data_IF_275591898701
#
_entry.id   IF_275591898701
#
_cell.length_a   1.000
_cell.length_b   1.000
_cell.length_c   1.000
_cell.angle_alpha   90.00
_cell.angle_beta   90.00
_cell.angle_gamma   90.00
#
_symmetry.space_group_name_H-M   'P 1'
#
loop_
_entity.id
_entity.type
_entity.pdbx_description
1 polymer ?
#
# COMPACT_ATOMS: atom_id res chain seq x y z
N UNK A 1 -3.10 13.40 -2.84
CA UNK A 1 -4.15 14.26 -1.99
C UNK A 1 -4.76 12.46 -1.61
N UNK A 2 -5.43 11.71 -1.70
CA UNK A 2 -5.91 10.38 -1.47
C UNK A 2 -4.87 9.71 -0.57
N UNK A 3 -3.64 9.42 -1.25
CA UNK A 3 -2.23 8.77 -0.43
C UNK A 3 -1.79 9.09 0.70
N UNK A 4 -1.97 11.15 0.75
CA UNK A 4 -1.57 11.40 2.01
C UNK A 4 -1.99 11.56 2.76
N UNK A 5 -3.79 11.89 2.54
CA UNK A 5 -4.60 11.56 3.80
C UNK A 5 -5.10 9.95 4.43
N UNK A 6 -4.53 9.25 3.91
CA UNK A 6 -4.35 7.85 3.97
C UNK A 6 -3.26 7.53 4.95
N UNK A 7 -1.66 8.41 4.50
CA UNK A 7 -0.73 8.40 5.46
C UNK A 7 -1.33 8.62 6.71
N UNK A 8 -1.67 10.58 6.67
CA UNK A 8 -2.14 11.44 7.70
C UNK A 8 -2.97 9.86 8.52
N UNK A 9 -3.81 9.72 8.37
CA UNK A 9 -4.68 9.06 8.77
C UNK A 9 -4.38 7.91 9.67
N UNK A 10 -3.37 6.89 8.81
CA UNK A 10 -2.53 5.55 9.29
C UNK A 10 -1.78 6.17 10.33
N UNK A 11 -0.89 7.82 10.30
CA UNK A 11 0.25 7.83 11.81
C UNK A 11 -1.00 8.18 12.72
N UNK A 12 -2.07 8.92 12.41
CA UNK A 12 -2.99 9.33 13.79
C UNK A 12 -3.44 7.74 14.57
N UNK A 13 -3.52 6.76 13.68
CA UNK A 13 -4.20 5.44 14.16
C UNK A 13 -3.08 4.51 15.16
N UNK A 14 -1.95 4.77 14.73
CA UNK A 14 -0.49 4.30 15.20
C UNK A 14 -0.61 4.22 16.41
N UNK A 15 -0.61 6.37 16.32
CA UNK A 15 0.19 6.80 17.55
C UNK A 15 -0.76 7.06 18.67
N UNK A 16 -2.31 6.97 18.64
CA UNK A 16 -3.33 7.53 19.04
C UNK A 16 -4.24 6.20 19.69
N UNK A 17 -4.44 5.65 18.55
CA UNK A 17 -5.56 4.40 18.83
C UNK A 17 -5.03 3.07 19.55
N UNK A 18 -3.85 2.70 18.74
CA UNK A 18 -3.40 1.33 18.69
C UNK A 18 -2.43 1.18 19.50
N UNK A 19 -1.95 2.14 20.21
CA UNK A 19 -0.85 1.84 21.28
C UNK A 19 0.18 0.72 20.99
N UNK A 20 0.03 -0.11 20.00
CA UNK A 20 0.86 -0.90 19.82
C UNK A 20 2.59 -0.45 18.95
N UNK A 21 3.04 -0.02 20.21
CA UNK A 21 4.69 0.25 20.25
C UNK A 21 5.39 -1.59 19.81
N UNK A 22 5.39 -1.81 18.87
CA UNK A 22 5.73 -3.42 18.98
C UNK A 22 6.52 -2.61 17.54
N UNK A 23 7.78 -3.26 17.20
CA UNK A 23 8.52 -2.86 15.72
C UNK A 23 7.72 -3.09 14.62
N UNK A 24 6.14 -3.06 14.31
CA UNK A 24 5.82 -3.54 13.34
C UNK A 24 4.62 -3.04 13.44
N UNK A 25 4.04 -2.28 11.77
CA UNK A 25 2.68 -1.99 11.50
C UNK A 25 2.11 -3.22 11.16
N UNK A 26 1.03 -3.02 12.07
CA UNK A 26 -0.29 -4.06 11.83
C UNK A 26 -1.24 -3.67 10.78
N UNK A 27 -1.01 -2.53 10.37
CA UNK A 27 -2.21 -1.91 9.51
C UNK A 27 -1.51 -0.58 8.61
N UNK A 28 -1.08 -1.13 7.91
CA UNK A 28 -0.59 0.02 7.08
C UNK A 28 -1.40 0.54 6.07
N UNK A 29 -2.56 1.71 6.14
CA UNK A 29 -3.07 2.11 4.88
C UNK A 29 -2.69 2.68 3.80
N UNK A 30 -1.62 3.14 3.43
CA UNK A 30 -0.95 3.58 2.42
C UNK A 30 -0.98 2.86 1.24
N UNK A 31 -0.76 1.59 1.29
CA UNK A 31 -0.85 0.77 0.85
C UNK A 31 -1.99 0.64 -0.23
N UNK A 32 -3.00 0.35 0.36
CA UNK A 32 -4.78 0.57 -0.04
C UNK A 32 -4.70 1.81 -1.00
N UNK A 33 -4.19 2.97 -0.74
CA UNK A 33 -3.93 4.28 -2.10
C UNK A 33 -3.16 3.71 -3.53
N UNK A 34 -2.26 3.19 -3.22
CA UNK A 34 -1.09 2.33 -4.19
C UNK A 34 -2.27 1.51 -5.03
N UNK A 35 -2.44 0.36 -4.46
CA UNK A 35 -3.33 -0.45 -4.99
C UNK A 35 -4.48 -0.11 -5.93
N UNK A 36 -5.51 0.76 -5.44
CA UNK A 36 -6.25 1.63 -6.05
C UNK A 36 -6.28 2.77 -6.92
N UNK A 37 -4.95 3.11 -6.34
CA UNK A 37 -4.70 4.88 -7.81
C UNK A 37 -3.83 3.76 -9.21
N UNK A 38 -3.21 2.55 -8.90
CA UNK A 38 -2.42 2.39 -9.84
C UNK A 38 -3.53 1.61 -10.86
N UNK A 39 -4.72 0.65 -9.72
CA UNK A 39 -5.38 0.14 -10.82
C UNK A 39 -6.70 0.63 -11.54
N UNK A 40 -6.84 1.59 -11.11
CA UNK A 40 -7.67 2.82 -11.77
C UNK A 40 -7.25 3.93 -12.60
N UNK A 41 -6.42 4.05 -12.36
CA UNK A 41 -5.65 5.34 -13.26
C UNK A 41 -4.61 4.99 -13.35
N UNK A 42 -3.82 3.31 -13.54
CA UNK A 42 -2.66 3.33 -14.42
C UNK A 42 -1.11 3.72 -13.70
N UNK A 43 -0.39 2.97 -14.62
CA UNK A 43 0.47 4.04 -14.52
C UNK A 43 0.74 5.18 -14.70
N UNK A 44 -0.34 6.05 -14.75
CA UNK A 44 0.13 7.43 -14.35
C UNK A 44 -0.23 8.06 -13.15
N UNK A 45 -0.82 6.89 -12.35
CA UNK A 45 -0.56 7.62 -11.09
C UNK A 45 0.58 7.56 -10.30
N UNK A 46 1.98 6.96 -10.42
CA UNK A 46 3.13 6.79 -10.02
C UNK A 46 3.61 7.97 -9.35
N UNK A 47 3.89 8.69 -10.47
CA UNK A 47 4.62 10.29 -10.21
C UNK A 47 3.37 10.79 -8.59
N UNK A 48 2.49 10.99 -8.56
CA UNK A 48 0.93 11.02 -7.51
C UNK A 48 1.54 10.55 -6.29
N UNK A 49 1.71 8.89 -6.20
CA UNK A 49 1.86 8.27 -5.41
C UNK A 49 3.64 8.36 -4.94
N UNK A 50 4.37 8.39 -5.90
CA UNK A 50 5.90 8.95 -5.17
C UNK A 50 5.92 9.82 -4.27
N UNK A 51 5.27 11.17 -5.13
CA UNK A 51 5.43 12.23 -4.20
C UNK A 51 4.55 12.45 -2.86
N UNK A 52 3.70 11.41 -2.41
CA UNK A 52 2.68 11.20 -1.81
C UNK A 52 3.67 10.34 -0.17
N UNK A 53 4.32 9.42 -0.76
CA UNK A 53 5.61 8.82 -0.04
C UNK A 53 6.16 9.28 0.57
N UNK A 54 6.79 10.49 -0.47
CA UNK A 54 7.78 11.34 0.81
C UNK A 54 7.59 12.55 1.05
N UNK A 55 6.38 12.84 0.67
CA UNK A 55 5.71 14.41 1.74
C UNK A 55 4.55 13.30 3.06
N UNK A 56 4.52 11.93 2.69
CA UNK A 56 3.52 11.62 4.49
C UNK A 56 4.68 12.02 5.39
N UNK A 57 5.35 11.05 5.03
CA UNK A 57 6.39 10.76 6.20
C UNK A 57 7.46 11.92 6.62
N UNK A 58 7.48 13.18 5.45
CA UNK A 58 7.82 14.36 5.53
C UNK A 58 6.82 15.50 6.78
N UNK A 59 5.53 15.46 6.61
CA UNK A 59 4.48 16.01 7.49
C UNK A 59 4.75 15.31 8.47
N UNK A 60 5.16 14.33 8.99
CA UNK A 60 5.10 13.78 10.07
C UNK A 60 6.25 13.90 10.94
N UNK A 61 7.06 14.11 10.58
CA UNK A 61 8.35 14.24 10.84
C UNK A 61 9.94 14.51 10.37
N UNK A 62 10.27 16.11 10.34
CA UNK A 62 10.53 16.70 9.15
C UNK A 62 12.36 16.30 9.31
N UNK A 63 12.51 15.84 10.69
CA UNK A 63 13.56 15.24 11.22
C UNK A 63 14.38 13.79 10.82
N UNK A 64 13.33 13.23 10.33
CA UNK A 64 13.35 11.38 9.60
C UNK A 64 13.78 11.97 8.50
N UNK A 65 13.81 12.90 7.39
CA UNK A 65 13.96 13.07 6.20
C UNK A 65 15.05 12.74 5.83
N UNK A 66 15.39 11.93 5.67
CA UNK A 66 16.90 11.31 4.98
C UNK A 66 17.16 10.71 3.73
N UNK A 67 18.13 10.65 2.74
CA UNK A 67 18.59 10.76 1.68
C UNK A 67 17.82 9.33 1.21
N UNK A 68 18.04 8.73 2.27
CA UNK A 68 17.77 6.65 2.42
C UNK A 68 16.20 6.96 2.08
N UNK A 69 15.31 7.53 2.29
CA UNK A 69 13.96 7.62 2.21
C UNK A 69 13.46 7.15 0.57
N UNK A 70 13.89 8.17 -0.21
CA UNK A 70 13.93 7.52 -1.64
C UNK A 70 13.53 6.71 -2.31
N UNK A 71 14.29 5.85 -1.71
CA UNK A 71 14.67 4.51 -3.02
C UNK A 71 13.64 3.27 -2.44
N UNK A 72 13.27 2.85 -1.08
CA UNK A 72 12.45 2.41 -0.65
C UNK A 72 11.03 3.39 -1.07
N UNK A 73 10.64 4.53 -0.66
CA UNK A 73 9.21 4.96 -1.38
C UNK A 73 9.20 4.76 -3.00
N UNK A 74 10.28 4.51 -3.80
CA UNK A 74 10.19 4.14 -5.12
C UNK A 74 9.63 2.59 -5.14
N UNK A 75 10.42 1.87 -4.74
CA UNK A 75 10.53 0.40 -4.54
C UNK A 75 8.85 -0.38 -4.07
N UNK A 76 8.37 0.72 -2.73
CA UNK A 76 7.08 0.23 -2.14
C UNK A 76 6.03 1.02 -3.39
N UNK A 77 5.91 2.08 -4.35
CA UNK A 77 5.36 2.67 -5.08
C UNK A 77 5.58 1.14 -6.25
N UNK A 78 6.16 1.09 -7.13
CA UNK A 78 6.39 -0.09 -7.86
C UNK A 78 6.37 -1.25 -7.65
N UNK A 79 5.82 -1.82 -6.34
CA UNK A 79 5.40 -2.85 -5.99
C UNK A 79 3.65 -3.06 -6.76
N UNK A 80 3.27 -2.50 -6.78
CA UNK A 80 1.98 -2.83 -7.71
C UNK A 80 1.84 -3.09 -8.56
N UNK A 81 2.55 -2.07 -10.06
CA UNK A 81 2.85 -2.27 -11.13
C UNK A 81 3.93 -3.95 -11.40
N UNK A 82 4.38 -4.29 -10.95
CA UNK A 82 5.18 -5.37 -10.86
C UNK A 82 4.46 -6.62 -10.71
N UNK A 83 3.74 -6.25 -9.30
CA UNK A 83 2.09 -7.28 -9.35
C UNK A 83 1.85 -7.14 -10.63
N UNK A 84 0.91 -6.13 -11.50
CA UNK A 84 0.15 -6.39 -12.30
C UNK A 84 1.01 -7.15 -13.62
N UNK A 85 2.26 -6.64 -13.83
CA UNK A 85 3.23 -7.35 -14.65
C UNK A 85 3.26 -8.72 -14.59
N UNK A 86 3.81 -9.24 -13.25
CA UNK A 86 3.53 -10.42 -12.90
C UNK A 86 2.33 -11.60 -13.47
N UNK A 87 1.29 -10.76 -12.63
CA UNK A 87 0.01 -11.20 -13.04
C UNK A 87 -0.16 -11.80 -14.93
N UNK A 88 -0.15 -10.73 -15.31
CA UNK A 88 -0.49 -10.42 -16.84
C UNK A 88 0.38 -11.08 -17.89
N UNK A 89 1.88 -11.25 -17.19
CA UNK A 89 2.73 -12.93 -17.34
C UNK A 89 2.19 -13.48 -17.23
N UNK A 90 1.57 -14.45 -16.13
CA UNK A 90 1.10 -15.42 -15.73
C UNK A 90 -0.58 -16.12 -16.56
N UNK A 91 -0.85 -14.94 -17.36
CA UNK A 91 -1.78 -14.61 -18.38
C UNK A 91 -3.26 -14.48 -17.67
N UNK A 92 -2.97 -13.74 -16.32
CA UNK A 92 -4.29 -13.13 -15.58
C UNK A 92 -4.11 -11.63 -16.23
N UNK A 93 -5.22 -11.40 -17.51
CA UNK A 93 -5.32 -10.44 -18.50
C UNK A 93 -6.23 -9.39 -17.48
N UNK A 94 -5.44 -8.74 -16.49
CA UNK A 94 -6.40 -7.70 -15.16
C UNK A 94 -6.81 -6.64 -15.86
N UNK A 95 -5.59 -6.05 -16.57
CA UNK A 95 -5.47 -4.33 -16.47
C UNK A 95 -6.80 -4.09 -17.90
N UNK A 96 -7.32 -5.04 -18.38
CA UNK A 96 -8.26 -4.05 -19.41
C UNK A 96 -9.65 -4.98 -18.63
N UNK A 97 -9.82 -5.27 -17.52
CA UNK A 97 -11.11 -5.64 -17.02
C UNK A 97 -11.48 -5.05 -15.95
N UNK A 98 -10.44 -4.05 -14.88
CA UNK A 98 -11.10 -3.27 -13.98
C UNK A 98 -11.25 -1.85 -14.30
N UNK A 99 -11.45 -1.71 -15.52
CA UNK A 99 -11.50 -0.29 -15.84
C UNK A 99 -13.27 -0.26 -15.44
N UNK A 100 -13.91 -1.08 -15.28
CA UNK A 100 -15.20 -1.07 -14.79
C UNK A 100 -15.44 -0.84 -13.12
N UNK A 101 -16.35 -0.32 -12.76
CA UNK A 101 -16.97 0.06 -11.55
C UNK A 101 -16.50 -0.91 -10.31
N UNK A 102 -16.14 -1.23 -9.31
CA UNK A 102 -15.87 -2.27 -7.70
C UNK A 102 -17.30 -2.88 -7.78
N UNK A 103 -16.98 -4.42 -8.69
CA UNK A 103 -18.27 -4.99 -8.60
C UNK A 103 -17.60 -6.38 -7.84
N UNK A 104 -18.87 -7.27 -7.43
CA UNK A 104 -18.37 -8.91 -7.13
C UNK A 104 -17.80 -9.14 -8.19
N UNK A 105 -17.55 -9.13 -8.88
CA UNK A 105 -16.60 -9.81 -10.13
C UNK A 105 -14.99 -9.48 -9.73
N UNK A 106 -15.07 -8.20 -9.21
CA UNK A 106 -13.54 -7.54 -9.90
C UNK A 106 -12.78 -7.85 -8.60
N UNK A 107 -13.64 -7.66 -7.23
CA UNK A 107 -13.02 -8.07 -5.86
C UNK A 107 -11.97 -8.86 -5.54
N UNK A 108 -11.88 -9.95 -5.92
CA UNK A 108 -11.05 -11.38 -5.97
C UNK A 108 -9.71 -10.60 -6.83
N UNK A 109 -9.99 -10.44 -7.84
CA UNK A 109 -8.70 -9.38 -8.41
C UNK A 109 -8.26 -8.34 -7.72
N UNK A 110 -8.71 -7.65 -7.46
CA UNK A 110 -7.97 -6.22 -6.65
C UNK A 110 -7.44 -7.13 -5.26
N UNK A 111 -8.04 -7.86 -4.68
CA UNK A 111 -7.34 -8.97 -3.47
C UNK A 111 -6.16 -9.72 -3.94
N UNK A 112 -6.02 -10.44 -4.89
CA UNK A 112 -5.18 -10.72 -5.75
C UNK A 112 -3.44 -9.87 -6.27
N UNK A 113 -3.78 -8.68 -6.61
CA UNK A 113 -3.51 -7.61 -6.82
C UNK A 113 -2.36 -7.19 -5.68
N UNK A 114 -3.52 -6.98 -4.35
CA UNK A 114 -3.03 -6.37 -3.03
C UNK A 114 -2.21 -7.60 -2.28
N UNK A 115 -2.24 -9.17 -2.45
CA UNK A 115 -1.85 -10.05 -1.58
C UNK A 115 -0.69 -10.27 -2.41
N UNK A 116 -0.22 -10.08 -3.86
CA UNK A 116 1.06 -9.95 -4.85
C UNK A 116 2.16 -8.85 -4.56
N UNK A 117 1.20 -7.39 -4.49
CA UNK A 117 2.22 -6.57 -4.62
C UNK A 117 2.83 -6.38 -2.85
N UNK A 118 1.80 -6.61 -1.64
CA UNK A 118 2.23 -6.67 -0.50
C UNK A 118 3.18 -7.75 -0.62
N UNK A 119 3.52 -8.88 -1.16
CA UNK A 119 4.28 -9.52 -1.09
C UNK A 119 5.93 -9.35 -1.53
N UNK A 120 5.94 -8.26 -2.71
CA UNK A 120 6.67 -7.81 -3.54
C UNK A 120 7.49 -6.25 -2.72
N UNK A 121 6.16 -6.10 -2.06
CA UNK A 121 6.88 -4.79 -1.24
C UNK A 121 7.52 -5.22 0.12
N UNK A 122 6.89 -5.93 0.92
CA UNK A 122 7.72 -6.43 1.98
C UNK A 122 8.93 -6.87 1.90
N UNK A 123 9.13 -7.71 0.76
CA UNK A 123 10.53 -8.21 0.08
C UNK A 123 11.26 -7.24 -0.28
N UNK A 124 10.73 -6.56 -0.74
CA UNK A 124 12.29 -5.52 -1.87
C UNK A 124 12.22 -4.46 -0.91
N UNK A 125 11.54 -3.90 -0.55
CA UNK A 125 11.90 -3.39 0.65
C UNK A 125 12.85 -3.42 1.65
N UNK A 126 12.35 -4.75 2.69
CA UNK A 126 13.39 -5.17 3.66
C UNK A 126 15.04 -5.56 2.97
N UNK A 127 15.01 -6.12 2.13
CA UNK A 127 16.04 -6.45 0.97
C UNK A 127 17.19 -5.25 1.23
N UNK A 128 16.16 -4.53 0.63
CA UNK A 128 16.99 -3.10 0.22
C UNK A 128 17.39 -2.22 1.41
N UNK A 129 17.10 -2.48 2.43
CA UNK A 129 17.01 -1.91 3.72
C UNK A 129 18.36 -2.62 4.62
N UNK A 130 18.33 -4.19 4.45
CA UNK A 130 19.23 -5.10 5.16
C UNK A 130 20.72 -4.84 3.92
N UNK A 131 20.40 -4.87 2.81
CA UNK A 131 21.90 -4.13 2.08
C UNK A 131 22.63 -3.06 1.99
N UNK A 132 21.51 -2.25 2.52
CA UNK A 132 22.27 -1.20 3.01
C UNK A 132 22.81 -0.74 4.59
N UNK A 133 22.40 -1.89 5.15
CA UNK A 133 22.47 -1.52 6.75
C UNK A 133 21.92 -0.32 7.25
N UNK A 134 20.32 -0.20 7.02
CA UNK A 134 19.50 0.72 6.94
C UNK A 134 18.50 0.04 8.13
N UNK A 135 18.51 -1.32 7.92
CA UNK A 135 17.28 -1.95 8.61
C UNK A 135 17.86 -1.66 10.30
N UNK A 136 16.91 -1.81 11.78
CA UNK A 136 17.09 -1.55 12.74
C UNK A 136 17.45 -2.96 13.38
N UNK A 137 17.67 -3.87 12.67
CA UNK A 137 17.94 -5.19 13.09
C UNK A 137 19.41 -5.69 12.37
N UNK A 138 20.13 -6.34 13.02
CA UNK A 138 21.46 -6.81 12.74
C UNK A 138 21.19 -8.12 12.12
N UNK A 139 20.18 -9.27 11.96
CA UNK A 139 20.13 -9.55 10.97
C UNK A 139 19.28 -10.04 9.44
N UNK A 140 20.01 -10.45 9.06
CA UNK A 140 19.98 -9.58 7.30
C UNK A 140 18.63 -10.32 6.50
N UNK A 141 17.89 -11.43 7.38
CA UNK A 141 16.51 -11.65 6.66
C UNK A 141 15.23 -12.05 8.31
N UNK A 142 15.34 -10.72 9.11
CA UNK A 142 13.86 -10.69 9.81
C UNK A 142 12.77 -11.01 9.54
N UNK A 143 12.66 -12.60 9.33
CA UNK A 143 10.95 -13.17 8.64
C UNK A 143 10.05 -12.64 9.42
N UNK A 144 10.52 -12.15 10.37
CA UNK A 144 9.19 -11.44 11.51
C UNK A 144 8.94 -9.98 10.85
N UNK A 145 9.94 -8.99 10.78
CA UNK A 145 9.81 -7.91 10.08
C UNK A 145 9.30 -8.12 8.75
N UNK A 146 9.74 -8.90 7.86
CA UNK A 146 8.65 -9.07 6.47
C UNK A 146 7.48 -9.28 6.39
N UNK A 147 6.91 -10.85 7.49
CA UNK A 147 5.78 -10.62 7.96
C UNK A 147 5.17 -9.73 8.50
N UNK A 148 5.34 -8.70 9.30
CA UNK A 148 5.02 -7.43 9.91
C UNK A 148 4.43 -6.81 8.63
N UNK A 149 5.18 -6.07 7.61
CA UNK A 149 5.08 -5.36 6.61
C UNK A 149 4.28 -6.04 5.67
N UNK A 150 4.08 -7.33 5.64
CA UNK A 150 3.39 -7.78 4.42
C UNK A 150 1.95 -8.00 5.41
N UNK A 151 1.67 -8.16 6.17
CA UNK A 151 0.66 -8.34 6.99
C UNK A 151 -0.15 -6.95 7.31
N UNK A 152 0.49 -5.78 7.61
CA UNK A 152 0.08 -4.76 7.48
C UNK A 152 -0.79 -3.95 6.10
N UNK A 153 -0.05 -4.30 5.03
CA UNK A 153 -0.14 -4.18 3.88
C UNK A 153 -1.50 -4.45 3.27
N UNK A 154 -1.92 -6.26 3.93
CA UNK A 154 -3.18 -6.47 3.40
C UNK A 154 -4.06 -6.00 4.15
N UNK A 155 -3.72 -6.44 5.56
CA UNK A 155 -4.80 -5.53 6.50
C UNK A 155 -5.23 -4.34 6.40
N UNK A 156 -4.36 -3.43 6.27
CA UNK A 156 -4.59 -1.68 5.78
C UNK A 156 -5.40 -1.83 4.73
N UNK A 157 -5.04 -2.67 3.43
CA UNK A 157 -5.96 -2.47 2.18
C UNK A 157 -7.22 -2.95 2.71
N UNK A 158 -7.54 -3.72 3.15
CA UNK A 158 -8.50 -4.49 3.57
C UNK A 158 -9.92 -3.33 4.71
N UNK A 159 -9.15 -3.17 5.58
CA UNK A 159 -9.39 -2.35 6.40
C UNK A 159 -10.32 -0.89 5.43
N UNK A 160 -9.51 -0.05 4.21
CA UNK A 160 -9.59 0.71 3.14
C UNK A 160 -10.60 0.53 2.61
N UNK A 161 -10.61 -0.93 2.24
CA UNK A 161 -11.68 -1.13 1.19
C UNK A 161 -13.12 -1.63 2.00
N UNK A 162 -13.41 -2.38 3.10
CA UNK A 162 -14.40 -1.94 4.42
C UNK A 162 -14.96 -1.09 4.57
N UNK A 163 -14.16 0.61 4.62
CA UNK A 163 -14.34 1.63 5.08
C UNK A 163 -14.96 2.07 3.58
N UNK A 164 -14.50 1.88 2.44
CA UNK A 164 -15.15 2.83 1.44
C UNK A 164 -15.98 1.89 0.82
N UNK A 165 -16.23 0.55 1.18
CA UNK A 165 -17.77 -0.22 0.46
C UNK A 165 -18.92 0.60 1.43
N UNK A 166 -18.49 1.17 2.77
CA UNK A 166 -19.35 1.56 4.07
C UNK A 166 -20.00 2.58 3.19
N UNK A 167 -18.88 3.81 2.88
CA UNK A 167 -19.01 4.92 2.22
C UNK A 167 -20.32 5.16 1.57
N UNK A 168 -19.51 3.97 0.00
CA UNK A 168 -20.52 3.94 -1.15
C UNK A 168 -21.65 3.49 -1.03
N UNK A 169 -21.89 3.02 -0.15
CA UNK A 169 -23.15 2.09 -0.11
C UNK A 169 -24.54 3.04 -0.19
N UNK A 170 -24.70 3.84 0.88
CA UNK A 170 -25.32 5.08 0.77
C UNK A 170 -25.94 5.56 -0.84
N UNK A 171 -24.60 6.04 -1.26
CA UNK A 171 -24.63 7.16 -2.38
C UNK A 171 -25.14 6.13 -3.91
N UNK A 172 -24.72 4.73 -3.27
CA UNK A 172 -24.92 3.93 -5.03
C UNK A 172 -26.49 3.02 -4.74
N UNK A 173 -27.16 3.54 -3.27
CA UNK A 173 -28.80 3.53 -3.04
C UNK A 173 -29.59 4.49 -3.73
N UNK A 174 -29.09 5.52 -3.85
CA UNK A 174 -29.78 6.96 -3.87
C UNK A 174 -29.31 7.43 -5.34
N UNK A 175 -28.72 6.90 -6.08
CA UNK A 175 -28.48 6.61 -7.96
C UNK A 175 -29.17 5.84 -8.21
N UNK A 176 -29.95 4.48 -7.79
CA UNK A 176 -30.90 3.97 -8.11
C UNK A 176 -32.37 4.06 -8.09
N UNK A 177 -32.57 4.90 -7.09
CA UNK A 177 -33.81 5.55 -7.23
C UNK A 177 -33.86 6.71 -7.80
#
# INVERSE_FOLDING_TARGET
MFSTALWIMWHFLDTHVLFLTGDGVLFYLPHAARVLCVVYFGLRAIPGLYAAELIGPYIIDPGIYSFSIFIPALISVMAVPLALLVLNFLGFSLGRKISSPLNRRNYKHIFLITFISAGFNSLLVNLYLSTNNLSFSESITDIALVSQFFIGDITGTVLVFIFLAMLLKPILRQARN
#
